data_IF_336350051543
#
_entry.id   IF_336350051543
#
_cell.length_a   1.000
_cell.length_b   1.000
_cell.length_c   1.000
_cell.angle_alpha   90.00
_cell.angle_beta   90.00
_cell.angle_gamma   90.00
#
_symmetry.space_group_name_H-M   'P 1'
#
loop_
_entity.id
_entity.type
_entity.pdbx_description
1 polymer ?
#
# COMPACT_ATOMS: atom_id res chain seq x y z
N UNK A 1 11.09 49.98 22.73
CA UNK A 1 9.95 49.25 22.67
C UNK A 1 9.20 47.76 22.20
N UNK A 2 9.87 47.27 23.12
CA UNK A 2 10.00 45.89 22.97
C UNK A 2 9.58 44.99 22.06
N UNK A 3 10.04 43.90 20.68
CA UNK A 3 9.82 42.87 20.62
C UNK A 3 9.27 41.85 21.79
N UNK A 4 7.99 41.37 21.24
CA UNK A 4 7.50 39.80 21.27
C UNK A 4 6.68 39.53 20.57
N UNK A 5 7.51 39.03 19.65
CA UNK A 5 6.98 37.64 18.52
C UNK A 5 6.58 36.23 19.49
N UNK A 6 5.90 36.16 19.99
CA UNK A 6 5.01 35.09 20.11
C UNK A 6 5.31 34.37 19.19
N UNK A 7 6.74 33.29 18.97
CA UNK A 7 6.66 32.24 17.75
C UNK A 7 6.48 31.11 18.77
N UNK A 8 5.75 30.77 19.29
CA UNK A 8 5.11 29.79 19.83
C UNK A 8 5.84 28.28 19.18
N UNK A 9 7.16 27.53 19.85
CA UNK A 9 7.68 26.58 19.88
C UNK A 9 7.18 25.83 18.46
N UNK A 10 8.12 26.21 17.40
CA UNK A 10 8.53 25.10 16.26
C UNK A 10 9.62 23.97 17.24
N UNK A 11 9.31 23.43 17.85
CA UNK A 11 9.93 21.97 18.77
C UNK A 11 9.63 21.20 17.66
N UNK A 12 9.28 20.85 17.19
CA UNK A 12 8.78 20.03 16.13
C UNK A 12 9.77 18.90 15.71
N UNK A 13 10.01 17.71 16.20
CA UNK A 13 10.84 16.67 15.81
C UNK A 13 11.84 16.23 14.90
N UNK A 14 12.60 16.44 14.88
CA UNK A 14 13.65 16.18 13.67
C UNK A 14 13.26 14.64 13.03
N UNK A 15 12.42 14.56 12.47
CA UNK A 15 11.99 13.33 11.77
C UNK A 15 11.56 13.49 10.31
N UNK A 16 11.76 12.23 9.51
CA UNK A 16 11.78 12.85 8.30
C UNK A 16 13.01 13.21 7.27
N UNK A 17 12.79 13.25 5.97
CA UNK A 17 14.30 13.42 5.52
C UNK A 17 14.76 12.30 4.90
N UNK A 18 16.02 12.65 4.35
CA UNK A 18 16.91 11.90 3.70
C UNK A 18 17.36 10.11 4.80
N UNK A 19 17.36 10.73 5.75
CA UNK A 19 17.50 9.33 6.92
C UNK A 19 17.00 8.76 6.98
N UNK A 20 14.96 9.00 6.53
CA UNK A 20 14.01 7.86 6.86
C UNK A 20 13.97 7.42 5.41
N UNK A 21 13.97 8.00 4.43
CA UNK A 21 13.86 7.85 2.80
C UNK A 21 14.66 6.60 2.60
N UNK A 22 16.29 6.30 2.72
CA UNK A 22 17.02 5.31 2.77
C UNK A 22 16.25 4.04 3.25
N UNK A 23 15.90 4.12 4.19
CA UNK A 23 15.48 2.90 4.79
C UNK A 23 13.84 2.30 4.10
N UNK A 24 13.36 3.59 4.01
CA UNK A 24 12.12 3.39 3.08
C UNK A 24 12.62 2.53 1.45
N UNK A 25 14.02 3.59 0.63
CA UNK A 25 13.80 2.64 -0.09
C UNK A 25 14.46 1.26 -0.09
N UNK A 26 15.02 0.53 0.57
CA UNK A 26 15.33 -0.32 0.92
C UNK A 26 15.14 -1.57 0.75
N UNK A 27 13.46 -1.52 1.94
CA UNK A 27 12.24 -2.19 1.96
C UNK A 27 11.49 -2.26 0.92
N UNK A 28 11.33 -0.86 -0.52
CA UNK A 28 10.70 -1.20 -1.79
C UNK A 28 11.58 -1.79 -2.13
N UNK A 29 12.87 -1.58 -2.17
CA UNK A 29 13.64 -2.16 -3.28
C UNK A 29 13.76 -3.99 -2.73
N UNK A 30 13.99 -4.16 -1.57
CA UNK A 30 13.82 -5.87 -1.41
C UNK A 30 12.26 -6.20 -1.84
N UNK A 31 11.48 -5.69 -1.46
CA UNK A 31 10.12 -6.10 -1.97
C UNK A 31 9.96 -6.27 -2.90
N UNK A 32 10.59 -5.42 -3.81
CA UNK A 32 10.52 -5.73 -5.66
C UNK A 32 11.28 -6.60 -5.96
N UNK A 33 12.57 -7.05 -5.62
CA UNK A 33 13.75 -7.62 -5.87
C UNK A 33 12.80 -9.22 -5.41
N UNK A 34 12.07 -9.30 -4.23
CA UNK A 34 10.81 -10.87 -3.96
C UNK A 34 10.24 -10.93 -4.91
N UNK A 35 9.15 -9.43 -5.05
CA UNK A 35 7.80 -9.76 -6.12
C UNK A 35 8.16 -10.35 -7.62
N UNK A 36 9.57 -10.20 -8.01
CA UNK A 36 10.07 -10.16 -9.49
C UNK A 36 11.14 -11.31 -9.63
N UNK A 37 11.44 -11.61 -8.18
CA UNK A 37 12.12 -13.15 -8.21
C UNK A 37 11.28 -14.27 -8.35
N UNK A 38 9.72 -14.04 -7.29
CA UNK A 38 8.49 -14.91 -7.77
C UNK A 38 7.94 -15.11 -8.73
N UNK A 39 7.44 -13.59 -9.49
CA UNK A 39 6.66 -13.82 -10.91
C UNK A 39 7.46 -13.96 -12.05
N UNK A 40 8.91 -13.96 -11.59
CA UNK A 40 9.68 -13.89 -12.73
C UNK A 40 9.39 -15.40 -13.29
N UNK A 41 10.02 -16.43 -12.78
CA UNK A 41 9.27 -17.93 -12.58
C UNK A 41 8.85 -19.00 -12.22
N UNK A 42 7.16 -17.91 -12.11
CA UNK A 42 6.45 -18.58 -11.82
C UNK A 42 5.08 -19.33 -12.50
N UNK A 43 5.63 -19.35 -13.97
CA UNK A 43 5.03 -20.47 -14.85
C UNK A 43 6.06 -21.28 -15.30
N UNK A 44 7.45 -21.48 -14.61
CA UNK A 44 8.18 -22.14 -15.08
C UNK A 44 7.55 -23.05 -14.02
N UNK A 45 7.68 -22.87 -12.60
CA UNK A 45 7.39 -23.57 -11.36
C UNK A 45 6.57 -24.21 -11.63
N UNK A 46 4.56 -23.72 -11.94
CA UNK A 46 3.67 -24.04 -12.06
C UNK A 46 3.87 -25.43 -13.36
N UNK A 47 4.54 -25.22 -14.17
CA UNK A 47 4.89 -26.38 -15.17
C UNK A 47 5.34 -27.19 -14.94
N UNK A 48 6.59 -27.37 -14.64
CA UNK A 48 8.30 -28.11 -14.51
C UNK A 48 7.56 -29.03 -13.19
N UNK A 49 7.30 -27.98 -11.91
CA UNK A 49 6.93 -28.72 -10.59
C UNK A 49 6.07 -29.34 -10.49
N UNK A 50 4.75 -28.35 -10.44
CA UNK A 50 3.39 -28.59 -9.95
C UNK A 50 2.86 -29.67 -11.26
N UNK A 51 3.12 -29.71 -12.43
CA UNK A 51 2.76 -30.31 -13.47
C UNK A 51 1.29 -29.15 -14.03
N UNK A 52 1.18 -28.36 -14.23
CA UNK A 52 -0.05 -27.84 -15.12
C UNK A 52 0.32 -27.52 -16.22
N UNK A 53 -0.65 -27.73 -17.00
CA UNK A 53 -0.39 -27.40 -18.71
C UNK A 53 -0.23 -25.73 -18.55
N UNK A 54 0.40 -25.31 -20.00
CA UNK A 54 1.58 -24.10 -19.98
C UNK A 54 -0.34 -22.77 -19.99
N UNK A 55 -1.23 -23.30 -20.06
CA UNK A 55 -2.41 -22.67 -20.42
C UNK A 55 -3.22 -22.14 -19.27
N UNK A 56 -3.08 -23.46 -18.45
CA UNK A 56 -3.45 -23.12 -16.76
C UNK A 56 -2.72 -22.60 -15.65
N UNK A 57 -1.11 -22.79 -15.86
CA UNK A 57 -0.06 -21.68 -15.04
C UNK A 57 -0.43 -20.34 -15.52
N UNK A 58 -0.64 -20.01 -16.77
CA UNK A 58 -0.81 -18.59 -17.16
C UNK A 58 -2.04 -17.87 -16.63
N UNK A 59 -3.06 -18.88 -16.43
CA UNK A 59 -4.12 -18.43 -15.85
C UNK A 59 -4.02 -18.16 -14.52
N UNK A 60 -3.38 -18.81 -13.94
CA UNK A 60 -3.37 -19.03 -12.15
C UNK A 60 -2.11 -17.61 -11.96
N UNK A 61 -1.41 -17.09 -12.73
CA UNK A 61 -0.52 -16.16 -13.06
C UNK A 61 -0.95 -15.05 -13.21
N UNK A 62 -1.98 -14.85 -14.23
CA UNK A 62 -2.95 -13.87 -14.06
C UNK A 62 -4.17 -13.73 -12.96
N UNK A 63 -4.79 -15.09 -12.24
CA UNK A 63 -5.77 -14.76 -11.22
C UNK A 63 -4.38 -14.12 -9.84
N UNK A 64 -3.24 -14.55 -9.89
CA UNK A 64 -2.51 -14.02 -9.15
C UNK A 64 -2.22 -12.50 -8.73
N UNK A 65 -1.93 -12.50 -10.09
CA UNK A 65 -1.90 -10.44 -10.20
C UNK A 65 -3.07 -9.88 -10.28
N UNK A 66 -4.01 -10.16 -10.77
CA UNK A 66 -5.73 -9.80 -10.35
C UNK A 66 -5.59 -9.42 -8.88
N UNK A 67 -5.43 -10.99 -7.99
CA UNK A 67 -5.64 -10.72 -6.19
C UNK A 67 -4.62 -9.75 -6.04
N UNK A 68 -3.68 -9.75 -6.54
CA UNK A 68 -2.33 -8.53 -5.67
C UNK A 68 -3.22 -6.99 -6.24
N UNK A 69 -3.70 -7.31 -7.49
CA UNK A 69 -4.15 -5.65 -7.80
C UNK A 69 -5.46 -5.33 -7.28
N UNK A 70 -6.53 -6.28 -6.63
CA UNK A 70 -7.69 -6.02 -6.06
C UNK A 70 -7.30 -5.94 -4.24
N UNK A 71 -6.06 -6.52 -4.08
CA UNK A 71 -5.54 -6.53 -2.81
C UNK A 71 -5.07 -4.52 -2.72
N UNK A 72 -4.62 -4.08 -3.51
CA UNK A 72 -3.91 -2.51 -3.78
C UNK A 72 -5.38 -1.42 -2.83
N UNK A 73 -6.32 -1.73 -3.33
CA UNK A 73 -7.69 -1.18 -3.08
C UNK A 73 -7.81 -1.42 -1.46
N UNK A 74 -7.74 -2.46 -1.26
CA UNK A 74 -7.65 -2.79 -0.38
C UNK A 74 -7.05 -2.34 1.03
N UNK A 75 -5.91 -2.42 0.92
CA UNK A 75 -4.62 -2.09 1.46
C UNK A 75 -4.90 -0.74 1.70
N UNK A 76 -5.22 0.17 0.49
CA UNK A 76 -5.11 1.87 0.99
C UNK A 76 -5.84 1.60 1.56
N UNK A 77 -7.61 1.56 1.43
CA UNK A 77 -8.62 1.65 2.47
C UNK A 77 -8.21 1.79 3.90
N UNK A 78 -7.76 0.42 4.65
CA UNK A 78 -7.41 -0.15 5.44
C UNK A 78 -6.26 1.02 6.08
N UNK A 79 -5.54 1.73 5.51
CA UNK A 79 -4.69 2.94 5.85
C UNK A 79 -4.51 4.32 6.06
N UNK A 80 -6.12 4.18 5.23
CA UNK A 80 -5.92 5.58 5.01
C UNK A 80 -7.65 5.61 5.96
N UNK A 81 -8.29 4.50 6.44
CA UNK A 81 -9.22 4.54 7.30
C UNK A 81 -8.91 4.33 9.10
N UNK A 82 -8.04 3.46 9.01
CA UNK A 82 -8.05 2.49 10.28
C UNK A 82 -6.19 2.42 10.95
N UNK A 83 -5.78 2.11 10.14
CA UNK A 83 -4.19 1.27 10.62
C UNK A 83 -3.00 2.64 10.81
N UNK A 84 -3.41 3.72 9.48
CA UNK A 84 -2.40 4.49 9.27
C UNK A 84 -1.38 4.25 8.23
N UNK A 85 -0.81 4.58 7.20
CA UNK A 85 0.20 4.21 6.25
C UNK A 85 1.48 3.00 6.98
N UNK A 86 2.24 3.97 8.08
CA UNK A 86 2.97 3.10 8.43
C UNK A 86 3.21 1.82 9.35
N UNK A 87 1.46 1.85 9.74
CA UNK A 87 1.36 0.21 10.52
C UNK A 87 0.71 -0.88 9.20
N UNK A 88 -0.05 -0.18 8.04
CA UNK A 88 -0.41 -1.21 7.26
C UNK A 88 0.53 -1.21 6.45
N UNK A 89 1.86 -0.55 5.98
CA UNK A 89 3.37 -1.02 5.52
C UNK A 89 3.25 -2.26 6.25
N UNK A 90 3.81 -1.93 7.56
CA UNK A 90 4.46 -3.16 8.56
C UNK A 90 3.66 -4.45 8.27
N UNK A 91 2.32 -4.42 8.20
CA UNK A 91 1.79 -5.35 8.95
C UNK A 91 1.67 -6.07 7.20
N UNK A 92 1.61 -4.99 5.97
CA UNK A 92 1.39 -5.92 4.31
C UNK A 92 2.92 -6.64 4.39
N UNK A 93 3.92 -6.29 4.79
CA UNK A 93 5.61 -6.58 4.52
C UNK A 93 5.17 -7.76 5.57
N UNK A 94 4.69 -7.86 6.65
CA UNK A 94 5.05 -8.99 7.74
C UNK A 94 3.94 -10.45 6.34
N UNK A 95 3.05 -9.92 6.33
CA UNK A 95 1.95 -10.69 5.15
C UNK A 95 2.40 -11.69 3.98
N UNK A 96 3.61 -10.78 3.45
CA UNK A 96 4.33 -10.85 2.62
C UNK A 96 5.26 -11.82 2.72
N UNK A 97 5.75 -11.77 3.72
CA UNK A 97 6.94 -12.72 4.25
C UNK A 97 6.83 -13.66 5.04
N UNK A 98 5.24 -13.41 5.28
CA UNK A 98 4.56 -15.01 6.01
C UNK A 98 4.51 -15.54 4.46
N UNK A 99 3.60 -15.00 3.18
CA UNK A 99 3.39 -15.74 2.35
C UNK A 99 4.99 -16.13 1.33
N UNK A 100 5.91 -15.71 1.71
CA UNK A 100 7.65 -16.43 1.11
C UNK A 100 8.14 -17.43 2.17
N UNK A 101 8.38 -17.32 3.44
CA UNK A 101 8.25 -18.36 4.01
C UNK A 101 7.33 -19.51 3.60
N UNK A 102 6.14 -19.42 3.50
CA UNK A 102 5.35 -20.45 3.18
C UNK A 102 5.93 -21.31 2.16
N UNK A 103 5.64 -20.04 1.03
CA UNK A 103 6.04 -20.75 -0.53
C UNK A 103 7.57 -21.31 -0.16
N UNK A 104 8.82 -20.70 0.33
CA UNK A 104 9.89 -21.56 0.69
C UNK A 104 10.04 -23.00 0.90
N UNK A 105 9.11 -22.81 2.32
CA UNK A 105 8.56 -24.28 2.86
C UNK A 105 7.72 -25.43 1.58
N UNK A 106 6.86 -24.43 0.99
CA UNK A 106 6.15 -25.66 0.32
C UNK A 106 7.63 -26.14 -0.82
N UNK A 107 8.24 -25.87 -1.27
CA UNK A 107 8.96 -26.55 -2.08
C UNK A 107 10.31 -27.13 -1.51
N UNK A 108 10.52 -27.04 -0.20
CA UNK A 108 11.16 -28.18 1.02
C UNK A 108 10.69 -29.68 0.41
N UNK A 109 11.75 -30.47 0.27
CA UNK A 109 11.47 -31.92 0.49
C UNK A 109 11.47 -32.69 1.94
N UNK A 110 10.81 -31.78 2.89
CA UNK A 110 10.70 -32.69 4.00
C UNK A 110 8.87 -32.43 4.45
N UNK A 111 8.73 -31.48 3.11
CA UNK A 111 7.17 -31.59 3.26
C UNK A 111 6.25 -32.34 2.47
N UNK A 112 5.12 -33.25 3.03
CA UNK A 112 4.84 -34.19 2.38
C UNK A 112 4.17 -33.84 0.97
N UNK A 113 3.94 -34.45 -0.21
CA UNK A 113 3.52 -34.42 -1.58
C UNK A 113 2.02 -34.27 -1.46
N UNK A 114 1.47 -34.89 -0.67
CA UNK A 114 -0.37 -34.30 -0.91
C UNK A 114 -0.32 -32.90 -0.04
N UNK A 115 0.05 -32.43 0.88
CA UNK A 115 0.12 -30.40 1.02
C UNK A 115 0.99 -29.55 0.28
N UNK A 116 1.77 -30.18 -0.25
CA UNK A 116 2.85 -29.55 -0.99
C UNK A 116 2.39 -28.52 -1.77
N UNK A 117 1.41 -28.78 -3.04
CA UNK A 117 0.77 -28.11 -3.62
C UNK A 117 -0.32 -27.02 -3.40
N UNK A 118 -1.18 -27.78 -2.15
CA UNK A 118 -2.22 -26.27 -1.18
C UNK A 118 -1.42 -25.52 -0.85
N UNK A 119 -0.15 -25.78 -0.03
CA UNK A 119 0.82 -25.01 0.34
C UNK A 119 1.24 -23.94 -0.25
N UNK A 120 1.66 -24.82 -1.59
CA UNK A 120 1.92 -23.37 -2.70
C UNK A 120 1.07 -22.51 -2.80
N UNK A 121 -0.36 -23.18 -3.25
CA UNK A 121 -1.08 -22.09 -3.47
C UNK A 121 -1.73 -20.85 -2.62
N UNK A 122 -1.69 -21.79 -1.09
CA UNK A 122 -2.56 -20.64 -0.03
C UNK A 122 -0.90 -19.73 0.25
N UNK A 123 0.53 -20.08 0.06
CA UNK A 123 1.21 -19.17 -0.13
C UNK A 123 1.44 -18.28 -1.04
N UNK A 124 1.12 -18.47 -2.22
CA UNK A 124 1.35 -17.62 -3.03
C UNK A 124 -0.29 -16.39 -3.22
N UNK A 125 -1.05 -17.05 -2.70
CA UNK A 125 -2.10 -15.89 -2.49
C UNK A 125 -1.97 -14.97 -1.17
N UNK A 126 -1.17 -15.52 -0.39
CA UNK A 126 -0.98 -14.77 1.05
C UNK A 126 -0.14 -13.92 0.19
N UNK A 127 1.07 -14.11 -0.41
CA UNK A 127 1.86 -13.04 -0.88
C UNK A 127 1.37 -11.96 -1.74
N UNK A 128 0.58 -12.14 -2.71
CA UNK A 128 -0.77 -11.91 -3.66
C UNK A 128 -1.02 -10.61 -2.33
N UNK A 129 -1.97 -10.88 -1.62
CA UNK A 129 -2.37 -9.79 -0.17
C UNK A 129 -1.41 -8.80 0.21
N UNK A 130 -0.53 -9.34 0.75
CA UNK A 130 0.94 -9.18 0.93
C UNK A 130 1.48 -7.59 0.30
N UNK A 131 1.90 -7.90 -0.91
CA UNK A 131 2.19 -7.02 -2.01
C UNK A 131 1.44 -6.42 -2.08
N UNK A 132 -0.33 -6.63 -2.45
CA UNK A 132 -1.41 -5.45 -2.70
C UNK A 132 -1.20 -4.32 -1.87
N UNK A 133 -0.80 -4.43 -0.60
CA UNK A 133 -1.52 -3.52 0.71
C UNK A 133 0.00 -2.88 0.95
N UNK A 134 1.44 -3.50 0.56
CA UNK A 134 2.77 -3.01 0.70
C UNK A 134 2.39 -1.40 -0.28
N UNK A 135 2.16 -1.53 -2.01
CA UNK A 135 2.34 -0.53 -2.81
C UNK A 135 1.70 0.55 -2.63
N UNK A 136 0.90 0.90 -2.44
CA UNK A 136 -0.36 2.04 -2.22
C UNK A 136 0.74 2.82 -0.84
N UNK A 137 0.94 2.11 0.30
CA UNK A 137 1.43 2.43 1.47
C UNK A 137 2.29 3.58 1.71
N UNK A 138 3.63 2.30 1.42
CA UNK A 138 5.06 2.90 1.14
C UNK A 138 5.05 4.24 0.90
N UNK A 139 4.64 4.22 -0.85
CA UNK A 139 4.78 4.82 -1.43
C UNK A 139 4.60 6.43 -1.13
N UNK A 140 3.26 6.33 -0.65
CA UNK A 140 2.17 7.62 0.01
C UNK A 140 3.44 7.89 1.48
N UNK A 141 3.68 6.99 2.03
CA UNK A 141 5.02 7.57 3.50
C UNK A 141 5.51 7.58 2.99
N UNK A 142 6.50 7.56 1.79
CA UNK A 142 8.03 7.51 1.47
C UNK A 142 7.53 9.55 1.57
N UNK A 143 6.57 9.66 0.41
CA UNK A 143 6.40 10.78 -0.08
C UNK A 143 6.03 11.88 1.24
N UNK A 144 5.75 11.61 2.01
CA UNK A 144 5.17 11.98 3.73
C UNK A 144 6.40 12.35 4.63
N UNK A 145 7.92 11.83 4.06
CA UNK A 145 9.14 12.37 4.16
C UNK A 145 9.59 13.91 4.40
N UNK A 146 9.18 13.82 3.38
CA UNK A 146 9.69 15.25 2.81
C UNK A 146 8.78 16.50 2.63
N UNK A 147 9.06 17.58 3.55
CA UNK A 147 8.22 18.89 3.72
C UNK A 147 7.81 19.54 2.12
N UNK A 148 6.67 19.64 2.13
CA UNK A 148 5.95 20.41 0.73
C UNK A 148 6.73 21.55 0.21
N UNK A 149 7.38 21.89 0.82
CA UNK A 149 8.41 23.13 0.36
C UNK A 149 9.54 22.98 -0.59
N UNK A 150 10.04 21.88 -0.31
CA UNK A 150 11.30 21.49 -1.10
C UNK A 150 11.15 20.87 -2.41
N UNK A 151 10.56 20.58 -3.39
CA UNK A 151 9.86 20.15 -4.38
C UNK A 151 11.31 19.37 -4.93
N UNK A 152 12.17 19.63 -5.37
CA UNK A 152 13.70 19.58 -5.56
C UNK A 152 14.23 18.15 -4.86
N UNK A 153 13.46 18.07 -3.39
CA UNK A 153 14.34 17.05 -2.55
C UNK A 153 13.42 15.98 -2.98
N UNK A 154 12.16 15.67 -3.14
CA UNK A 154 11.35 14.93 -3.76
C UNK A 154 11.21 14.33 -4.75
N UNK A 155 11.26 15.26 -5.74
CA UNK A 155 11.60 14.46 -7.33
C UNK A 155 13.03 13.84 -7.18
N UNK A 156 14.11 14.26 -6.46
CA UNK A 156 15.44 13.50 -6.26
C UNK A 156 15.53 11.86 -5.50
N UNK A 157 14.52 11.99 -4.62
CA UNK A 157 13.84 10.91 -4.07
C UNK A 157 13.45 10.01 -4.68
N UNK A 158 11.65 10.55 -5.70
CA UNK A 158 11.78 9.68 -6.10
C UNK A 158 12.98 9.10 -7.50
N UNK A 159 13.68 9.83 -7.91
CA UNK A 159 14.51 8.96 -9.39
C UNK A 159 16.00 8.05 -8.05
N UNK A 160 15.64 8.17 -7.12
CA UNK A 160 16.46 6.78 -6.49
C UNK A 160 15.10 6.03 -6.32
N UNK A 161 14.35 6.20 -5.64
CA UNK A 161 13.43 5.35 -5.78
C UNK A 161 12.95 4.38 -6.67
N UNK A 162 12.59 4.91 -8.03
CA UNK A 162 13.12 4.15 -9.00
C UNK A 162 13.75 3.52 -9.81
N UNK A 163 14.89 3.83 -9.60
CA UNK A 163 16.08 3.34 -9.95
C UNK A 163 16.51 2.11 -8.56
N UNK A 164 15.78 2.12 -7.41
CA UNK A 164 16.14 0.93 -6.90
C UNK A 164 15.16 0.11 -7.26
N UNK A 165 13.96 0.36 -7.28
CA UNK A 165 13.50 -0.52 -8.30
C UNK A 165 13.78 -1.36 -9.34
N UNK A 166 14.39 -0.46 -10.05
CA UNK A 166 14.61 -1.03 -11.82
C UNK A 166 15.92 -1.77 -10.91
N UNK A 167 17.03 -1.80 -10.50
CA UNK A 167 17.95 -2.58 -9.90
C UNK A 167 17.71 -3.83 -9.27
N UNK A 168 16.56 -3.49 -8.27
CA UNK A 168 15.88 -4.20 -7.49
C UNK A 168 15.60 -5.94 -8.79
N UNK A 169 14.43 -5.09 -9.35
CA UNK A 169 13.77 -6.08 -10.03
C UNK A 169 14.86 -7.05 -11.23
N UNK A 170 15.85 -5.99 -11.67
CA UNK A 170 17.10 -6.43 -12.65
C UNK A 170 17.65 -7.48 -12.43
N UNK A 171 18.09 -7.58 -10.86
CA UNK A 171 19.12 -8.19 -9.98
C UNK A 171 17.82 -9.73 -9.75
N UNK A 172 17.03 -9.59 -9.34
CA UNK A 172 15.68 -10.49 -9.33
C UNK A 172 15.67 -11.46 -10.40
N UNK A 173 15.71 -11.02 -11.54
CA UNK A 173 15.19 -12.02 -12.64
C UNK A 173 16.63 -12.20 -13.19
N UNK A 174 17.58 -12.30 -12.71
CA UNK A 174 19.25 -12.23 -13.23
C UNK A 174 19.81 -13.34 -12.72
N UNK A 175 19.25 -13.46 -11.83
CA UNK A 175 19.61 -14.24 -9.89
C UNK A 175 19.01 -15.16 -9.59
N UNK A 176 18.20 -14.33 -9.05
CA UNK A 176 17.10 -15.52 -8.59
C UNK A 176 16.42 -16.40 -9.70
N UNK A 177 15.84 -16.03 -10.86
CA UNK A 177 15.51 -16.50 -11.83
C UNK A 177 16.47 -17.84 -11.89
N UNK A 178 17.62 -17.32 -12.36
CA UNK A 178 18.90 -18.71 -12.23
C UNK A 178 19.40 -19.53 -11.30
N UNK A 179 19.10 -19.32 -9.91
CA UNK A 179 18.82 -19.97 -9.07
C UNK A 179 18.19 -20.94 -8.98
N UNK A 180 17.11 -20.77 -9.37
CA UNK A 180 15.82 -21.20 -9.56
C UNK A 180 15.93 -22.66 -10.36
N UNK A 181 16.34 -22.02 -11.84
CA UNK A 181 16.23 -22.93 -12.60
C UNK A 181 17.47 -23.98 -13.01
N UNK A 182 18.66 -23.41 -12.39
CA UNK A 182 20.17 -24.12 -12.47
C UNK A 182 20.25 -24.46 -11.16
N UNK A 183 19.77 -24.76 -10.01
CA UNK A 183 20.08 -24.97 -8.45
C UNK A 183 19.14 -25.05 -7.30
N UNK A 184 17.98 -24.79 -6.95
CA UNK A 184 16.97 -25.72 -6.61
C UNK A 184 16.08 -24.19 -6.53
N UNK A 185 14.90 -24.64 -6.53
CA UNK A 185 13.45 -24.06 -6.17
C UNK A 185 13.80 -23.53 -4.52
N UNK A 186 14.04 -24.33 -3.81
CA UNK A 186 14.16 -23.95 -2.42
C UNK A 186 15.25 -22.60 -1.84
N UNK A 187 16.56 -22.88 -2.78
CA UNK A 187 16.97 -21.73 -2.34
C UNK A 187 16.84 -20.46 -3.26
N UNK A 188 16.53 -20.64 -4.67
CA UNK A 188 15.37 -19.58 -5.04
C UNK A 188 14.48 -19.18 -4.60
N UNK A 189 13.70 -19.35 -3.89
CA UNK A 189 12.23 -18.97 -2.93
C UNK A 189 13.29 -18.24 -1.51
N UNK A 190 14.47 -18.56 -1.13
CA UNK A 190 15.29 -18.09 0.58
C UNK A 190 15.72 -17.04 -0.08
N UNK A 191 16.16 -16.54 -0.96
CA UNK A 191 16.93 -15.51 -1.61
C UNK A 191 16.36 -13.98 -1.11
N UNK A 192 14.67 -14.48 -1.98
CA UNK A 192 13.92 -13.09 -1.54
C UNK A 192 13.53 -13.30 0.22
N UNK A 193 13.23 -14.54 0.75
CA UNK A 193 12.46 -14.66 1.73
C UNK A 193 13.44 -13.56 2.91
N UNK A 194 15.10 -14.19 2.94
CA UNK A 194 15.73 -13.68 3.43
C UNK A 194 15.62 -11.79 3.36
N UNK A 195 16.12 -11.47 2.12
CA UNK A 195 16.52 -10.56 1.59
C UNK A 195 15.01 -9.26 2.07
N UNK A 196 14.02 -10.03 1.87
CA UNK A 196 12.64 -9.09 3.22
C UNK A 196 12.39 -8.89 4.14
N UNK A 197 13.42 -9.96 4.80
CA UNK A 197 13.08 -10.49 6.00
C UNK A 197 13.96 -9.38 6.95
N UNK A 198 15.74 -9.64 6.35
CA UNK A 198 16.45 -8.18 6.48
C UNK A 198 15.79 -6.60 6.45
N UNK A 199 15.34 -6.41 5.23
CA UNK A 199 14.31 -5.14 4.97
C UNK A 199 13.67 -4.84 5.88
N UNK A 200 12.53 -5.23 5.97
CA UNK A 200 11.69 -5.01 7.13
C UNK A 200 12.15 -4.95 8.73
N UNK A 201 13.68 -5.90 8.88
CA UNK A 201 13.66 -5.75 10.28
C UNK A 201 14.52 -4.28 9.95
N UNK A 202 15.43 -3.71 9.28
CA UNK A 202 16.05 -2.84 9.13
C UNK A 202 15.06 -1.15 9.20
N UNK A 203 14.13 -1.36 8.35
CA UNK A 203 13.06 -0.52 8.73
C UNK A 203 12.47 -0.37 10.20
N UNK A 204 12.11 -1.49 10.49
CA UNK A 204 12.23 -1.35 11.89
C UNK A 204 12.81 -0.47 12.58
N UNK A 205 13.71 -0.91 12.70
CA UNK A 205 15.14 -0.22 13.37
C UNK A 205 15.12 1.60 12.88
N UNK A 206 14.45 1.77 11.53
CA UNK A 206 14.43 3.51 11.13
C UNK A 206 13.08 3.77 12.05
N UNK A 207 12.15 3.27 12.51
CA UNK A 207 10.89 3.46 13.18
C UNK A 207 10.90 4.59 14.22
N UNK A 208 12.06 5.32 14.68
CA UNK A 208 12.11 6.46 15.21
C UNK A 208 12.39 8.02 14.24
N UNK A 209 13.16 7.71 13.31
CA UNK A 209 13.47 8.67 12.28
C UNK A 209 12.25 9.06 11.33
N UNK A 210 11.56 8.00 11.64
CA UNK A 210 10.23 8.41 10.96
C UNK A 210 9.29 9.61 10.98
N UNK A 211 8.52 10.53 9.76
CA UNK A 211 7.45 11.64 10.76
C UNK A 211 6.42 10.52 10.10
N UNK A 212 5.19 10.10 10.98
CA UNK A 212 3.82 9.14 10.72
C UNK A 212 2.98 10.51 10.81
N UNK A 213 2.57 10.47 9.81
CA UNK A 213 1.10 11.39 9.42
C UNK A 213 -0.49 10.81 9.50
N UNK A 214 -0.96 10.70 10.73
CA UNK A 214 -2.19 10.42 11.11
C UNK A 214 -3.10 9.98 10.19
N UNK A 215 -4.01 9.09 10.34
CA UNK A 215 -4.89 8.78 9.56
C UNK A 215 -5.83 9.79 9.17
N UNK A 216 -5.98 9.99 7.56
CA UNK A 216 -6.78 11.54 7.51
C UNK A 216 -8.44 10.77 6.89
N UNK A 217 -8.69 9.81 6.76
CA UNK A 217 -9.95 8.93 6.59
C UNK A 217 -10.17 8.51 4.57
N UNK A 218 -10.55 7.48 4.67
CA UNK A 218 -10.46 7.51 3.07
C UNK A 218 -11.58 8.31 2.56
N UNK A 219 -11.03 8.23 1.00
CA UNK A 219 -11.56 8.63 -0.46
C UNK A 219 -13.32 8.22 0.14
N UNK A 220 -12.49 7.14 -0.28
CA UNK A 220 -13.82 5.85 -0.64
C UNK A 220 -14.95 5.67 0.50
N UNK A 221 -14.45 6.11 1.57
CA UNK A 221 -16.07 6.30 1.97
C UNK A 221 -16.75 7.53 1.82
N UNK A 222 -16.02 8.26 1.40
CA UNK A 222 -16.96 9.55 0.66
C UNK A 222 -17.67 9.68 -0.69
N UNK A 223 -17.05 8.68 -0.93
CA UNK A 223 -17.88 8.33 -2.78
C UNK A 223 -18.91 7.29 -2.64
N UNK A 224 -18.74 6.29 -1.48
CA UNK A 224 -19.52 5.60 -0.68
C UNK A 224 -20.81 6.21 -0.21
N UNK A 225 -21.12 6.71 0.57
CA UNK A 225 -21.50 8.01 1.51
C UNK A 225 -22.51 8.73 -0.16
N UNK A 226 -21.88 8.88 -0.94
CA UNK A 226 -22.50 10.10 -2.19
C UNK A 226 -23.24 9.24 -2.88
N UNK A 227 -22.19 7.96 -3.87
CA UNK A 227 -23.58 6.84 -4.28
C UNK A 227 -25.13 6.09 -3.33
N UNK A 228 -24.83 5.90 -1.64
CA UNK A 228 -25.72 5.75 -1.11
C UNK A 228 -26.53 6.75 -0.81
N UNK A 229 -26.63 8.02 -0.67
CA UNK A 229 -27.15 9.53 -0.71
C UNK A 229 -27.78 9.20 -2.14
N UNK A 230 -27.21 9.17 -3.24
CA UNK A 230 -28.06 9.41 -4.50
C UNK A 230 -28.96 8.30 -4.30
N UNK A 231 -28.73 7.32 -4.07
CA UNK A 231 -29.61 6.21 -4.48
C UNK A 231 -30.95 6.15 -3.66
N UNK A 232 -30.26 6.58 -2.40
CA UNK A 232 -31.93 6.73 -1.35
C UNK A 232 -32.50 8.37 -1.75
N UNK A 233 -31.97 9.14 -2.13
CA UNK A 233 -32.71 10.14 -2.47
C UNK A 233 -33.37 9.78 -4.02
N UNK A 234 -32.92 9.19 -5.00
CA UNK A 234 -33.26 8.80 -6.56
C UNK A 234 -34.72 8.62 -6.62
N UNK A 235 -35.99 9.01 -5.59
CA UNK A 235 -37.23 8.77 -5.38
C UNK A 235 -37.87 10.35 -4.82
N UNK A 236 -36.85 11.32 -4.32
CA UNK A 236 -37.74 12.67 -3.96
C UNK A 236 -37.79 13.43 -5.27
N UNK A 237 -38.83 13.93 -5.52
CA UNK A 237 -39.63 14.19 -6.51
C UNK A 237 -39.58 15.47 -6.37
N UNK A 238 -38.96 16.58 -5.83
CA UNK A 238 -39.30 18.23 -5.25
C UNK A 238 -38.62 18.23 -6.10
N UNK A 239 -38.13 18.52 -7.81
CA UNK A 239 -37.43 19.28 -8.36
C UNK A 239 -38.42 19.52 -9.80
N UNK A 240 -39.62 18.74 -9.70
CA UNK A 240 -40.88 19.33 -10.87
C UNK A 240 -41.52 20.33 -10.73
N UNK A 241 -41.20 21.25 -9.53
CA UNK A 241 -42.06 22.49 -9.26
C UNK A 241 -41.16 24.11 -9.51
N UNK A 242 -40.39 24.08 -11.02
CA UNK A 242 -39.82 25.22 -11.51
C UNK A 242 -39.65 26.47 -11.23
N UNK A 243 -38.97 26.10 -9.74
CA UNK A 243 -37.96 27.05 -8.66
C UNK A 243 -36.52 27.17 -9.19
N UNK A 244 -35.59 27.51 -9.88
CA UNK A 244 -34.65 27.10 -10.28
C UNK A 244 -33.72 27.33 -8.83
N UNK A 245 -33.00 26.09 -8.47
CA UNK A 245 -32.25 25.96 -7.06
C UNK A 245 -30.81 27.12 -7.75
N UNK A 246 -30.77 28.15 -6.84
CA UNK A 246 -29.23 29.00 -7.30
C UNK A 246 -28.42 28.71 -6.15
N UNK A 247 -27.05 28.80 -6.16
CA UNK A 247 -25.85 28.50 -5.11
C UNK A 247 -25.56 30.49 -4.88
N UNK A 248 -25.89 31.59 -5.28
CA UNK A 248 -25.74 32.84 -5.15
C UNK A 248 -26.96 33.39 -3.60
N UNK A 249 -26.15 33.54 -2.82
CA UNK A 249 -26.90 34.30 -1.21
C UNK A 249 -27.21 35.17 -1.32
N UNK A 250 -28.67 35.46 -2.60
CA UNK A 250 -29.63 36.14 -2.62
C UNK A 250 -30.59 35.84 -4.07
N UNK A 251 -31.54 34.84 -3.60
CA UNK A 251 -32.33 34.54 -4.75
C UNK A 251 -33.82 35.31 -4.65
N UNK A 252 -34.32 35.33 -5.81
CA UNK A 252 -35.00 37.25 -5.94
C UNK A 252 -36.62 35.92 -5.84
N UNK A 253 -36.51 34.46 -5.90
CA UNK A 253 -37.85 33.75 -5.47
C UNK A 253 -37.60 32.13 -5.35
N UNK A 254 -36.66 32.29 -4.23
CA UNK A 254 -35.89 30.45 -4.34
C UNK A 254 -36.38 30.42 -2.38
N UNK A 255 -36.68 29.11 -2.29
CA UNK A 255 -36.62 28.50 -0.78
C UNK A 255 -35.47 27.87 -0.19
N UNK A 256 -34.48 29.08 0.57
CA UNK A 256 -33.35 28.41 1.48
C UNK A 256 -33.73 26.79 1.72
N UNK A 257 -32.86 26.17 1.03
CA UNK A 257 -32.53 24.00 1.58
C UNK A 257 -31.76 24.83 3.00
N UNK A 258 -32.34 24.22 4.03
CA UNK A 258 -31.78 24.29 5.34
C UNK A 258 -30.48 23.49 5.13
N UNK A 259 -29.11 23.92 5.49
CA UNK A 259 -28.02 23.22 5.75
C UNK A 259 -28.27 21.82 6.46
N UNK A 260 -28.51 20.54 5.68
CA UNK A 260 -28.17 19.36 6.55
C UNK A 260 -27.00 19.53 7.47
N UNK A 261 -27.11 19.46 8.84
CA UNK A 261 -26.19 19.09 9.56
C UNK A 261 -25.79 17.84 9.68
N UNK A 262 -25.55 17.08 8.68
CA UNK A 262 -25.79 15.93 8.58
C UNK A 262 -24.04 15.40 8.08
N UNK A 263 -23.18 16.22 8.14
CA UNK A 263 -21.64 16.29 7.82
C UNK A 263 -21.30 16.83 8.80
N UNK A 264 -21.25 17.46 9.73
CA UNK A 264 -21.10 17.77 11.48
C UNK A 264 -20.39 16.60 11.88
N UNK A 265 -19.96 16.01 11.99
CA UNK A 265 -19.65 15.37 13.06
C UNK A 265 -17.93 15.25 13.27
N UNK A 266 -17.85 16.18 14.21
CA UNK A 266 -16.44 16.12 14.53
C UNK A 266 -15.21 17.32 15.06
N UNK A 267 -16.49 18.65 15.19
CA UNK A 267 -16.03 19.72 15.98
C UNK A 267 -16.05 19.45 17.35
N UNK A 268 -14.80 19.71 17.91
CA UNK A 268 -14.91 19.47 19.71
C UNK A 268 -15.40 20.68 20.18
N UNK A 269 -16.15 20.74 21.10
CA UNK A 269 -16.51 22.44 22.03
C UNK A 269 -15.71 22.72 22.49
N UNK A 270 -15.17 24.25 21.26
CA UNK A 270 -14.70 25.24 21.99
C UNK A 270 -15.22 26.01 22.88
N UNK A 271 -14.93 25.72 24.10
CA UNK A 271 -15.99 26.28 25.54
C UNK A 271 -15.51 28.56 25.07
N UNK A 272 -16.86 28.46 25.75
CA UNK A 272 -17.25 30.06 25.40
C UNK A 272 -16.03 30.72 26.90
N UNK A 273 -15.01 31.82 26.19
CA UNK A 273 -15.26 33.35 26.80
C UNK A 273 -14.97 34.07 25.96
#
# INVERSE_FOLDING_TARGET
MDAHHHDHDHQGNLSGGWRSAIFIIFVEMAERFAYYGVAGNLIMYLTTVVGEPVAEAAKTVNSWNGVSSLAILVGAFLADSYLGRFKTTILSSAIFLMGLTLLTTSTSTTIPRSIRAPLFFAALYITAVGDGGHKPCVQTFAADQFPEDKPEQKSSFFNWWFLGIVVGATIAVLAVVYVEDNVSWTLGFSIPTVAVAAALAIFLAGSRTYRKELPVGSPFTRVAQVVVAAVRKRRVSDTRGGRGVSWEDDPIDGVRLGRTSQFRVGELPSGTN
#
